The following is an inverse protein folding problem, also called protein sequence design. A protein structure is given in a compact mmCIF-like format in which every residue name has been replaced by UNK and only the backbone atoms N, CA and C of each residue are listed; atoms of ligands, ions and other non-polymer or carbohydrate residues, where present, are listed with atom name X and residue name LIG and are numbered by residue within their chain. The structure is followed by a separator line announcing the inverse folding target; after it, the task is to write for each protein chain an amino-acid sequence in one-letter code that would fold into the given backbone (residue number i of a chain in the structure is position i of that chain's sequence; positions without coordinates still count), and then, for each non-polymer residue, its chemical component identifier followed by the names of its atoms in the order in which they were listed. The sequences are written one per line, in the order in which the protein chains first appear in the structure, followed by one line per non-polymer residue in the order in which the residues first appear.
data_IF_502388523506
#
_entry.id   IF_502388523506
#
_cell.length_a   1.000
_cell.length_b   1.000
_cell.length_c   1.000
_cell.angle_alpha   90.00
_cell.angle_beta   90.00
_cell.angle_gamma   90.00
#
_symmetry.space_group_name_H-M   'P 1'
#
loop_
_entity.id
_entity.type
_entity.pdbx_description
1 polymer ?
#
# COMPACT_ATOMS: atom_id res chain seq x y z
N UNK A 1 -2.48 -18.20 -6.46
CA UNK A 1 -2.62 -16.36 -6.88
C UNK A 1 -2.22 -16.03 -8.25
N UNK A 2 -2.37 -15.11 -8.62
CA UNK A 2 -1.99 -14.56 -9.66
C UNK A 2 -0.66 -13.82 -9.68
N UNK A 3 0.25 -14.17 -10.45
CA UNK A 3 1.39 -13.80 -10.25
C UNK A 3 1.77 -11.99 -10.66
N UNK A 4 1.54 -11.03 -10.65
CA UNK A 4 2.23 -9.88 -10.76
C UNK A 4 3.65 -9.92 -11.81
N UNK A 5 3.10 -9.66 -12.99
CA UNK A 5 3.99 -9.31 -14.33
C UNK A 5 4.24 -7.94 -14.15
N UNK A 6 5.47 -7.67 -15.08
CA UNK A 6 5.11 -6.50 -15.62
C UNK A 6 4.67 -5.75 -15.86
N UNK A 7 3.28 -6.36 -16.68
CA UNK A 7 2.08 -5.56 -17.68
C UNK A 7 1.57 -5.36 -16.10
N UNK A 8 0.93 -6.12 -15.29
CA UNK A 8 0.79 -5.79 -14.26
C UNK A 8 1.15 -4.49 -13.78
N UNK A 9 2.42 -4.71 -13.17
CA UNK A 9 3.04 -3.32 -12.61
C UNK A 9 2.73 -2.34 -13.29
N UNK A 10 2.66 -2.17 -14.54
CA UNK A 10 2.77 -1.01 -15.31
C UNK A 10 1.20 -0.28 -15.15
N UNK A 11 0.13 -1.45 -15.37
CA UNK A 11 -1.16 -1.16 -15.08
C UNK A 11 -1.20 -0.68 -13.87
N UNK A 12 -0.99 -1.40 -12.86
CA UNK A 12 -1.42 -0.34 -11.13
C UNK A 12 -0.32 0.75 -11.39
N UNK A 13 0.37 0.80 -11.79
CA UNK A 13 0.81 2.43 -12.01
C UNK A 13 0.51 3.77 -12.65
N UNK A 14 -0.36 3.39 -14.03
CA UNK A 14 -1.25 4.00 -14.32
C UNK A 14 -2.08 4.18 -13.66
N UNK A 15 -2.88 2.84 -12.61
CA UNK A 15 -4.31 3.00 -12.36
C UNK A 15 -3.88 3.87 -10.94
N UNK A 16 -2.89 3.98 -9.91
CA UNK A 16 -2.28 4.87 -9.19
C UNK A 16 -2.29 6.30 -9.34
N UNK A 17 -1.28 6.46 -10.36
CA UNK A 17 -1.24 7.89 -10.98
C UNK A 17 -2.35 8.92 -11.50
N UNK A 18 -3.52 7.79 -12.25
CA UNK A 18 -5.15 8.26 -12.18
C UNK A 18 -5.57 9.04 -11.31
N UNK A 19 -5.75 8.21 -10.14
CA UNK A 19 -7.34 7.89 -9.29
C UNK A 19 -6.37 8.08 -7.85
N UNK A 20 -5.20 8.02 -7.46
CA UNK A 20 -4.61 7.93 -5.97
C UNK A 20 -3.53 9.43 -6.19
N UNK A 21 -2.76 10.13 -7.12
CA UNK A 21 -1.85 10.56 -7.02
C UNK A 21 -2.29 11.89 -7.87
N UNK A 22 -1.77 13.10 -7.73
CA UNK A 22 -0.88 13.20 -5.95
C UNK A 22 -2.42 12.79 -4.81
N UNK A 23 -1.49 12.21 -3.75
CA UNK A 23 -1.78 12.47 -2.58
C UNK A 23 -0.39 12.34 -1.49
N UNK A 24 -1.46 13.22 -0.40
CA UNK A 24 -0.70 13.14 0.79
C UNK A 24 -0.76 11.72 1.87
N UNK A 25 0.54 11.01 1.97
CA UNK A 25 0.71 10.37 2.91
C UNK A 25 0.25 10.30 4.47
N UNK A 26 -0.94 10.02 4.87
CA UNK A 26 -1.35 10.29 6.45
C UNK A 26 -0.33 9.40 7.49
N UNK A 27 -0.76 8.28 7.03
CA UNK A 27 0.00 7.26 7.87
C UNK A 27 0.38 5.97 7.42
N UNK A 28 1.37 5.29 7.84
CA UNK A 28 2.09 4.21 7.53
C UNK A 28 1.97 3.26 8.95
N UNK A 29 1.44 2.18 7.95
CA UNK A 29 1.16 0.84 9.25
C UNK A 29 1.65 -0.61 8.62
N UNK A 30 2.92 -0.85 9.07
CA UNK A 30 3.14 -2.44 8.70
C UNK A 30 2.83 -3.43 9.36
N UNK A 31 1.70 -4.13 9.16
CA UNK A 31 0.73 -5.49 8.87
C UNK A 31 1.65 -6.69 9.76
N UNK A 32 2.86 -6.92 8.92
CA UNK A 32 3.76 -8.19 8.97
C UNK A 32 5.23 -7.69 8.16
N UNK A 33 6.02 -8.84 8.65
CA UNK A 33 7.13 -8.47 8.02
C UNK A 33 7.77 -8.26 6.54
N UNK A 34 6.19 -8.71 5.65
CA UNK A 34 6.32 -8.57 4.10
C UNK A 34 4.83 -7.67 3.93
N UNK A 35 4.33 -6.95 4.68
CA UNK A 35 3.31 -5.98 4.16
C UNK A 35 2.93 -5.09 4.94
N UNK A 36 2.83 -3.68 4.07
CA UNK A 36 3.19 -2.40 4.40
C UNK A 36 1.58 -1.69 3.93
N UNK A 37 0.93 -1.19 4.94
CA UNK A 37 -0.35 -0.23 4.39
C UNK A 37 0.12 1.59 4.68
N UNK A 38 -0.15 1.83 3.82
CA UNK A 38 0.02 3.15 3.45
C UNK A 38 -1.05 4.44 3.19
N UNK A 39 -1.92 4.77 4.48
CA UNK A 39 -2.76 5.77 3.92
C UNK A 39 -2.54 7.34 2.97
N UNK A 40 -3.23 7.06 2.11
CA UNK A 40 -3.45 7.98 1.01
C UNK A 40 -4.41 8.71 1.14
N UNK A 41 -4.77 10.20 0.95
CA UNK A 41 -5.64 11.00 0.79
C UNK A 41 -4.89 11.88 -0.44
N UNK A 42 -6.26 12.13 -1.31
CA UNK A 42 -6.51 13.28 -2.07
C UNK A 42 -7.15 13.85 -1.47
N UNK A 43 -7.90 14.94 -2.66
CA UNK A 43 -8.75 15.68 -2.44
C UNK A 43 -10.24 15.48 -2.07
N UNK A 44 -10.42 14.38 -2.65
CA UNK A 44 -12.23 13.98 -2.61
C UNK A 44 -12.10 12.20 -2.07
N UNK A 45 -11.00 11.40 -1.40
CA UNK A 45 -11.09 10.27 -1.02
C UNK A 45 -9.62 10.05 -0.06
N UNK A 46 -10.15 9.01 0.83
CA UNK A 46 -9.17 8.58 1.46
C UNK A 46 -9.58 7.13 1.05
N UNK A 47 -7.95 6.48 1.27
CA UNK A 47 -7.77 4.94 1.35
C UNK A 47 -6.52 4.48 1.86
N UNK A 48 -6.06 3.44 1.40
CA UNK A 48 -4.95 2.60 1.93
C UNK A 48 -4.27 1.60 0.83
N UNK A 49 -3.26 1.86 0.63
CA UNK A 49 -2.42 1.30 -0.23
C UNK A 49 -1.41 0.05 0.23
N UNK A 50 -2.21 -1.06 -0.07
CA UNK A 50 -1.45 -2.51 0.38
C UNK A 50 -0.07 -2.96 -0.37
N UNK A 51 1.21 -2.77 0.14
CA UNK A 51 2.03 -3.08 -0.77
C UNK A 51 2.76 -4.46 0.12
N UNK A 52 2.83 -5.64 -0.67
CA UNK A 52 3.44 -6.67 -0.30
C UNK A 52 4.54 -7.49 -1.04
N UNK A 53 5.47 -7.44 -0.08
CA UNK A 53 6.68 -8.20 -0.94
C UNK A 53 7.33 -9.43 -0.37
N UNK A 54 6.33 -10.32 -0.14
CA UNK A 54 6.52 -11.88 -0.02
C UNK A 54 6.61 -12.56 -0.97
N UNK A 55 7.66 -13.63 -0.75
CA UNK A 55 8.16 -14.40 -1.76
C UNK A 55 7.09 -15.03 -2.82
N UNK A 56 6.24 -15.16 -2.05
CA UNK A 56 5.09 -16.50 -3.00
C UNK A 56 4.00 -15.55 -2.85
N UNK A 57 3.36 -14.09 -2.70
CA UNK A 57 2.40 -13.29 -2.58
C UNK A 57 2.77 -12.03 -2.55
N UNK A 58 3.66 -11.35 -3.64
CA UNK A 58 4.04 -10.25 -3.65
C UNK A 58 2.83 -9.58 -4.45
N UNK A 59 2.28 -8.11 -4.12
CA UNK A 59 1.27 -7.65 -4.70
C UNK A 59 1.02 -6.19 -3.97
N UNK A 60 0.26 -5.31 -5.21
CA UNK A 60 0.21 -3.84 -4.78
C UNK A 60 -1.20 -3.29 -5.01
N UNK A 61 -2.12 -3.35 -4.25
CA UNK A 61 -3.58 -2.70 -4.33
C UNK A 61 -4.20 -1.67 -3.53
N UNK A 62 -4.87 -1.33 -3.96
CA UNK A 62 -6.20 -0.50 -2.98
C UNK A 62 -6.66 -1.48 -1.57
N UNK A 63 -6.67 -1.27 -0.79
CA UNK A 63 -7.31 -2.17 -0.03
C UNK A 63 -8.02 -1.46 1.27
N UNK A 64 -8.84 -2.44 1.85
CA UNK A 64 -9.61 -1.73 3.42
C UNK A 64 -8.44 -1.69 4.22
N UNK A 65 -9.16 -0.38 5.06
CA UNK A 65 -8.17 -0.01 6.15
C UNK A 65 -7.81 -1.29 7.12
N UNK A 66 -5.96 -1.58 7.31
CA UNK A 66 -5.51 -2.56 8.26
C UNK A 66 -6.38 -2.75 9.89
N UNK A 67 -5.56 -3.70 9.96
CA UNK A 67 -6.53 -4.16 11.66
C UNK A 67 -6.30 -3.15 12.64
N UNK A 68 -7.13 -2.48 13.55
CA UNK A 68 -6.59 -1.94 14.70
C UNK A 68 -5.96 -2.63 15.94
N UNK A 69 -4.52 -3.35 15.17
CA UNK A 69 -3.53 -3.76 16.36
C UNK A 69 -2.44 -2.46 16.61
N UNK A 70 -1.55 -1.93 17.93
CA UNK A 70 -0.18 -1.79 17.40
C UNK A 70 0.42 -2.31 16.53
N UNK A 71 1.14 -0.45 15.79
CA UNK A 71 2.57 -1.22 15.31
C UNK A 71 3.67 -1.16 16.11
N UNK A 72 4.17 -2.71 15.90
CA UNK A 72 5.57 -2.72 16.74
C UNK A 72 6.82 -2.60 15.81
N UNK A 73 6.58 -2.62 14.45
CA UNK A 73 7.42 -2.49 13.76
C UNK A 73 8.55 -1.05 13.42
N UNK A 74 9.42 -1.28 13.41
CA UNK A 74 10.50 0.33 12.92
C UNK A 74 10.35 0.30 12.08
N UNK A 75 10.48 -0.20 10.97
CA UNK A 75 10.31 0.01 9.22
C UNK A 75 9.44 1.07 9.05
N UNK A 76 7.86 1.00 9.55
CA UNK A 76 6.91 1.59 9.24
C UNK A 76 7.17 3.10 10.13
N UNK A 77 7.84 3.13 11.01
CA UNK A 77 8.28 4.27 11.88
C UNK A 77 9.42 5.15 10.89
N UNK A 78 10.14 4.82 10.52
CA UNK A 78 11.43 5.06 9.13
C UNK A 78 10.83 5.83 8.38
N UNK A 79 9.22 5.28 7.81
CA UNK A 79 8.92 5.97 6.73
C UNK A 79 8.08 7.18 6.42
N UNK A 80 7.76 7.31 7.89
CA UNK A 80 6.65 8.71 8.07
C UNK A 80 7.78 10.05 8.34
#
# INVERSE_FOLDING_TARGET
MQPVDFTTLAALSDDLRRHWLPARCEQVYQRDRYTLFIALRTLNSRGWLAISWHPQAARIHIAEPPPKRPDTFTFSQQLK
#
